data_IF_662536045617
#
_entry.id   IF_662536045617
#
_cell.length_a   1.000
_cell.length_b   1.000
_cell.length_c   1.000
_cell.angle_alpha   90.00
_cell.angle_beta   90.00
_cell.angle_gamma   90.00
#
_symmetry.space_group_name_H-M   'P 1'
#
loop_
_entity.id
_entity.type
_entity.pdbx_description
1 polymer ?
#
# COMPACT_ATOMS: atom_id res chain seq x y z
N UNK A 1 17.81 -6.38 11.70
CA UNK A 1 16.41 -5.74 11.94
C UNK A 1 15.80 -6.99 12.39
N UNK A 2 15.32 -7.32 13.32
CA UNK A 2 14.97 -8.71 14.02
C UNK A 2 13.17 -8.88 14.35
N UNK A 3 12.46 -7.76 14.14
CA UNK A 3 10.92 -8.17 13.75
C UNK A 3 10.25 -7.58 12.94
N UNK A 4 9.91 -8.10 12.39
CA UNK A 4 9.19 -7.99 11.08
C UNK A 4 7.75 -7.63 11.36
N UNK A 5 7.16 -7.62 12.56
CA UNK A 5 5.65 -7.03 13.06
C UNK A 5 6.13 -5.43 13.36
N UNK A 6 6.93 -4.57 13.37
CA UNK A 6 7.11 -3.27 13.59
C UNK A 6 6.59 -2.94 12.40
N UNK A 7 6.09 -1.84 12.52
CA UNK A 7 5.44 -1.22 11.58
C UNK A 7 6.53 -0.76 10.75
N UNK A 8 7.62 -0.16 10.87
CA UNK A 8 8.00 0.72 9.70
C UNK A 8 8.52 -0.57 9.06
N UNK A 9 8.99 -2.11 9.47
CA UNK A 9 9.80 -3.14 8.29
C UNK A 9 8.86 -4.45 7.96
N UNK A 10 6.96 -3.58 8.86
CA UNK A 10 6.22 -4.25 7.82
C UNK A 10 5.41 -3.43 6.50
N UNK A 11 6.35 -2.15 6.68
CA UNK A 11 5.82 -1.47 5.76
C UNK A 11 6.67 -1.73 4.03
N UNK A 12 7.92 -2.42 4.61
CA UNK A 12 9.31 -1.98 3.68
C UNK A 12 8.54 -3.57 2.98
N UNK A 13 8.14 -4.53 3.71
CA UNK A 13 7.90 -5.82 3.38
C UNK A 13 6.87 -5.78 2.23
N UNK A 14 5.87 -4.75 2.80
CA UNK A 14 4.32 -4.93 1.72
C UNK A 14 4.82 -4.16 0.45
N UNK A 15 5.75 -3.10 0.41
CA UNK A 15 6.26 -2.50 -0.61
C UNK A 15 7.40 -3.36 -1.38
N UNK A 16 8.26 -4.39 -0.74
CA UNK A 16 8.61 -5.28 -1.45
C UNK A 16 7.94 -6.39 -2.08
N UNK A 17 6.73 -6.53 -1.63
CA UNK A 17 6.20 -7.64 -1.90
C UNK A 17 5.90 -6.84 -3.27
N UNK A 18 4.94 -5.85 -3.40
CA UNK A 18 4.72 -5.08 -4.56
C UNK A 18 4.90 -5.43 -5.70
N UNK A 19 6.43 -4.63 -5.33
CA UNK A 19 7.53 -4.17 -6.54
C UNK A 19 7.61 -5.73 -6.92
N UNK A 20 7.74 -6.66 -6.05
CA UNK A 20 7.96 -8.27 -6.72
C UNK A 20 7.13 -8.63 -7.76
N UNK A 21 5.63 -8.37 -6.90
CA UNK A 21 4.88 -8.52 -7.86
C UNK A 21 4.78 -8.47 -9.09
N UNK A 22 5.09 -6.84 -9.54
CA UNK A 22 4.79 -6.04 -10.92
C UNK A 22 6.35 -6.05 -11.47
N UNK A 23 7.71 -6.88 -10.82
CA UNK A 23 8.56 -7.18 -11.47
C UNK A 23 9.37 -5.52 -11.36
N UNK A 24 9.38 -4.23 -10.75
CA UNK A 24 10.16 -3.73 -9.86
C UNK A 24 10.91 -3.86 -9.08
N UNK A 25 11.17 -4.82 -9.02
CA UNK A 25 12.33 -5.06 -7.73
C UNK A 25 14.23 -5.09 -7.84
N UNK A 26 13.71 -4.78 -9.20
CA UNK A 26 15.67 -4.58 -10.37
C UNK A 26 15.87 -3.17 -9.63
N UNK A 27 15.08 -2.34 -9.28
CA UNK A 27 15.44 -0.45 -9.05
C UNK A 27 15.63 -0.38 -7.72
N UNK A 28 16.48 0.16 -6.87
CA UNK A 28 17.12 0.77 -5.56
C UNK A 28 15.92 1.50 -5.22
N UNK A 29 15.07 1.19 -3.76
CA UNK A 29 14.53 2.40 -3.37
C UNK A 29 15.35 3.95 -3.36
N UNK A 30 14.36 4.46 -3.61
CA UNK A 30 15.00 6.14 -3.27
C UNK A 30 14.23 6.69 -2.01
N UNK A 31 14.26 7.31 -0.54
CA UNK A 31 13.60 6.74 0.29
C UNK A 31 12.75 8.39 0.51
N UNK A 32 12.89 9.05 -0.59
CA UNK A 32 12.63 10.76 -1.00
C UNK A 32 11.67 10.70 -2.14
N UNK A 33 10.75 9.56 -2.96
CA UNK A 33 10.35 9.75 -3.76
C UNK A 33 8.80 9.53 -4.05
N UNK A 34 7.70 10.63 -4.63
CA UNK A 34 6.75 10.81 -4.35
C UNK A 34 5.59 9.47 -4.68
N UNK A 35 6.19 8.43 -4.88
CA UNK A 35 5.47 7.33 -4.67
C UNK A 35 6.67 6.08 -4.26
N UNK A 36 6.15 4.88 -3.83
CA UNK A 36 6.60 3.31 -3.33
C UNK A 36 6.95 2.88 -4.03
N UNK A 37 6.04 2.58 -5.39
CA UNK A 37 6.75 1.66 -6.31
C UNK A 37 6.86 2.65 -7.82
N UNK A 38 7.85 2.04 -9.08
CA UNK A 38 7.60 2.33 -10.27
C UNK A 38 7.00 1.04 -10.96
N UNK A 39 6.01 1.01 -11.35
CA UNK A 39 6.27 -0.09 -12.21
C UNK A 39 7.52 -0.21 -13.43
N UNK A 40 7.67 -1.18 -14.09
CA UNK A 40 8.58 -1.31 -15.51
C UNK A 40 7.54 -0.58 -16.71
N UNK A 41 6.23 -0.09 -16.70
CA UNK A 41 5.48 0.26 -17.52
C UNK A 41 5.07 1.86 -16.97
N UNK A 42 5.96 2.66 -16.05
CA UNK A 42 5.85 4.09 -15.66
C UNK A 42 4.37 4.27 -14.19
N UNK A 43 4.02 3.17 -14.11
CA UNK A 43 2.68 3.20 -13.19
C UNK A 43 3.26 3.70 -11.92
N UNK A 44 3.15 4.75 -11.10
CA UNK A 44 3.05 5.15 -9.58
C UNK A 44 2.51 4.59 -8.67
N UNK A 45 2.70 3.72 -7.92
CA UNK A 45 2.11 2.83 -6.91
C UNK A 45 2.26 3.69 -5.76
N UNK A 46 1.78 3.75 -4.69
CA UNK A 46 1.41 4.03 -3.03
C UNK A 46 1.19 3.15 -2.60
N UNK A 47 1.82 1.88 -1.65
CA UNK A 47 1.79 0.99 -0.55
C UNK A 47 1.78 1.41 0.63
N UNK A 48 0.24 1.18 1.07
CA UNK A 48 -0.18 1.06 2.56
C UNK A 48 -0.10 -0.03 3.10
N UNK A 49 0.77 0.00 4.79
CA UNK A 49 0.40 -1.13 5.08
C UNK A 49 -0.07 -1.38 6.20
N UNK A 50 -0.73 -2.39 6.55
CA UNK A 50 -1.72 -2.65 7.95
C UNK A 50 -1.86 -3.84 8.46
N UNK A 51 -1.94 -4.29 10.03
CA UNK A 51 -1.69 -5.94 10.53
C UNK A 51 -2.96 -5.68 11.35
N UNK A 52 -3.50 -6.92 11.95
CA UNK A 52 -4.48 -6.70 13.09
C UNK A 52 -3.28 -7.00 14.56
N UNK A 53 -2.50 -7.62 13.98
CA UNK A 53 -1.28 -7.71 15.52
C UNK A 53 -0.32 -6.98 15.01
N UNK A 54 0.04 -6.29 16.03
CA UNK A 54 1.06 -5.41 16.58
C UNK A 54 2.39 -5.93 17.13
N UNK A 55 3.42 -5.36 17.09
CA UNK A 55 4.74 -6.05 17.43
C UNK A 55 4.63 -5.86 19.38
N UNK A 56 4.24 -5.01 19.92
CA UNK A 56 3.88 -5.09 21.22
C UNK A 56 2.27 -5.88 21.75
N UNK A 57 2.45 -5.99 22.79
CA UNK A 57 1.49 -6.66 23.89
C UNK A 57 -0.14 -6.07 23.09
N UNK A 58 -0.69 -6.56 22.77
CA UNK A 58 -2.05 -6.02 22.61
C UNK A 58 -3.44 -6.52 23.01
N UNK A 59 -4.84 -6.08 23.85
CA UNK A 59 -5.56 -6.40 24.77
C UNK A 59 -6.55 -6.63 23.26
N UNK A 60 -7.01 -6.24 22.56
CA UNK A 60 -7.35 -6.66 21.64
C UNK A 60 -6.72 -6.21 20.12
N UNK A 61 -7.60 -6.55 19.15
CA UNK A 61 -7.25 -6.28 17.60
C UNK A 61 -6.83 -4.79 16.93
N UNK A 62 -5.94 -4.57 16.73
CA UNK A 62 -5.64 -3.32 15.68
C UNK A 62 -6.68 -2.41 14.75
N UNK A 63 -7.66 -1.72 14.57
CA UNK A 63 -8.51 -1.05 13.71
C UNK A 63 -7.41 -1.07 13.09
N UNK A 64 -7.63 -1.16 11.68
CA UNK A 64 -6.01 -0.85 10.36
C UNK A 64 -7.10 0.18 9.73
N UNK A 65 -6.20 1.14 9.21
CA UNK A 65 -6.51 2.98 8.87
C UNK A 65 -5.08 3.17 7.98
N UNK A 66 -5.69 3.57 7.05
CA UNK A 66 -3.90 4.24 6.10
C UNK A 66 -3.98 5.70 6.30
N UNK A 67 -2.88 5.87 6.87
CA UNK A 67 -3.00 7.77 6.54
C UNK A 67 -1.76 7.91 5.83
N UNK A 68 -1.85 9.13 5.08
CA UNK A 68 -0.69 9.74 4.00
C UNK A 68 -1.27 9.18 2.47
N UNK A 69 -2.18 9.49 2.55
CA UNK A 69 -2.79 9.23 0.91
C UNK A 69 -2.36 10.59 0.49
N UNK A 70 -2.67 11.67 1.03
CA UNK A 70 -1.93 12.60 0.22
C UNK A 70 -0.68 13.10 0.95
N UNK A 71 0.20 13.83 0.13
CA UNK A 71 1.34 14.04 0.09
C UNK A 71 1.82 15.52 -0.97
N UNK A 72 2.24 16.58 0.19
CA UNK A 72 2.90 17.60 -0.81
C UNK A 72 4.32 17.15 -1.75
N UNK A 73 4.43 17.41 -3.25
CA UNK A 73 5.07 17.57 -4.11
C UNK A 73 6.02 18.48 -4.15
N UNK A 74 7.71 18.26 -4.08
CA UNK A 74 8.33 19.21 -4.36
C UNK A 74 9.15 19.64 -5.68
N UNK A 75 9.19 20.39 -6.12
CA UNK A 75 9.89 20.72 -7.34
C UNK A 75 11.20 22.35 -7.50
N UNK A 76 12.02 21.87 -7.85
CA UNK A 76 13.25 23.06 -7.79
C UNK A 76 12.69 24.61 -8.37
N UNK A 77 11.73 25.14 -9.04
CA UNK A 77 11.30 26.04 -9.24
C UNK A 77 10.04 26.17 -7.87
N UNK A 78 9.63 25.96 -7.23
CA UNK A 78 8.16 26.20 -6.43
C UNK A 78 8.58 25.91 -5.40
N UNK A 79 9.58 24.82 -5.36
CA UNK A 79 9.72 24.06 -3.49
C UNK A 79 8.38 23.13 -3.19
N UNK A 80 7.86 23.14 -2.05
CA UNK A 80 6.92 22.11 -1.85
C UNK A 80 5.58 22.61 -2.19
N UNK A 81 4.70 22.09 -2.71
CA UNK A 81 3.38 22.61 -3.37
C UNK A 81 2.57 22.85 -2.00
N UNK A 82 1.93 24.20 -2.10
CA UNK A 82 0.55 24.64 -0.92
C UNK A 82 -0.25 23.58 -0.19
N UNK A 83 -0.48 22.71 -0.95
CA UNK A 83 -1.65 21.64 -0.38
C UNK A 83 -1.03 20.01 -1.03
N UNK A 84 -1.04 19.14 -0.28
CA UNK A 84 -0.94 18.02 -0.47
C UNK A 84 -2.20 17.27 -1.35
N UNK A 85 -1.46 16.45 -2.71
CA UNK A 85 -2.57 15.72 -3.26
C UNK A 85 -2.18 14.13 -3.34
N UNK A 86 -2.91 13.67 -4.33
CA UNK A 86 -2.97 12.17 -4.02
C UNK A 86 -2.21 11.90 -5.39
N UNK A 87 -0.73 11.36 -5.41
CA UNK A 87 0.04 11.96 -5.94
C UNK A 87 0.43 10.33 -6.60
N UNK A 88 0.38 9.26 -6.44
CA UNK A 88 0.73 8.29 -7.29
C UNK A 88 -0.75 7.71 -7.93
N UNK A 89 -0.50 7.28 -9.04
CA UNK A 89 -1.56 6.84 -9.88
C UNK A 89 -2.60 5.37 -9.47
N UNK A 90 -2.03 5.03 -8.55
CA UNK A 90 -2.74 3.21 -8.24
C UNK A 90 -2.40 3.15 -6.02
N UNK A 91 -3.33 2.98 -5.74
CA UNK A 91 -3.03 2.93 -4.09
C UNK A 91 -3.64 1.79 -4.07
N UNK A 92 -2.35 0.47 -2.97
CA UNK A 92 -2.45 -0.61 -2.99
C UNK A 92 -2.44 -0.68 -1.70
N UNK A 93 -3.30 -1.15 -1.07
CA UNK A 93 -3.55 -1.34 0.73
C UNK A 93 -3.21 -3.14 1.06
N UNK A 94 -1.72 -2.95 1.65
CA UNK A 94 -1.49 -4.57 1.65
C UNK A 94 -2.05 -4.42 3.20
N UNK A 95 -2.75 -5.60 3.62
CA UNK A 95 -2.83 -6.20 5.12
C UNK A 95 -2.53 -7.27 5.15
N UNK A 96 -1.84 -7.70 6.64
CA UNK A 96 -1.24 -9.11 7.30
C UNK A 96 -2.76 -9.63 8.13
N UNK A 97 -3.69 -10.29 7.73
CA UNK A 97 -4.38 -10.82 8.09
C UNK A 97 -4.55 -11.91 9.46
N UNK A 98 -3.33 -12.36 9.84
CA UNK A 98 -2.98 -13.61 10.51
C UNK A 98 -3.78 -12.41 12.06
N UNK A 99 -4.64 -13.23 13.09
CA UNK A 99 -4.86 -12.58 14.28
C UNK A 99 -4.34 -13.85 15.34
N UNK A 100 -3.55 -14.47 15.42
CA UNK A 100 -3.49 -15.52 16.24
C UNK A 100 -1.51 -15.14 16.28
N UNK A 101 -1.01 -15.31 17.74
CA UNK A 101 0.28 -14.47 17.57
C UNK A 101 1.42 -15.39 17.12
N UNK A 102 1.12 -16.65 17.75
CA UNK A 102 1.43 -18.05 17.18
C UNK A 102 1.75 -18.44 15.80
N UNK A 103 0.98 -18.28 14.75
CA UNK A 103 0.75 -18.33 13.73
C UNK A 103 1.28 -17.03 12.61
N UNK A 104 1.20 -16.00 13.30
CA UNK A 104 2.29 -14.66 12.75
C UNK A 104 3.22 -14.99 11.74
N UNK A 105 3.11 -15.20 10.60
CA UNK A 105 4.48 -14.98 9.87
C UNK A 105 4.62 -13.81 8.53
N UNK A 106 5.33 -12.94 8.57
CA UNK A 106 5.34 -11.87 7.80
C UNK A 106 5.64 -11.95 6.53
N UNK A 107 6.68 -13.20 6.54
CA UNK A 107 7.11 -13.97 4.92
C UNK A 107 6.25 -15.15 4.56
N UNK A 108 5.28 -15.66 5.03
CA UNK A 108 4.43 -16.26 4.50
C UNK A 108 3.69 -15.40 3.86
N UNK A 109 3.67 -14.94 2.71
CA UNK A 109 2.76 -14.36 1.45
C UNK A 109 1.49 -14.96 1.37
N UNK A 110 0.79 -15.74 2.06
CA UNK A 110 -0.23 -16.66 2.41
C UNK A 110 -1.21 -15.52 3.30
N UNK A 111 -0.49 -15.18 4.15
CA UNK A 111 -0.94 -13.93 5.36
C UNK A 111 -1.18 -12.51 5.01
N UNK A 112 -1.02 -12.97 3.73
CA UNK A 112 -1.01 -11.13 2.98
C UNK A 112 -2.46 -10.71 2.10
N UNK A 113 -3.18 -9.86 2.34
CA UNK A 113 -3.93 -9.56 1.51
C UNK A 113 -3.76 -8.08 0.84
N UNK A 114 -4.30 -8.27 -0.30
CA UNK A 114 -4.44 -7.15 -0.78
C UNK A 114 -5.69 -5.96 -1.41
N UNK A 115 -5.51 -4.75 -1.67
CA UNK A 115 -6.94 -4.11 -2.44
C UNK A 115 -6.28 -3.31 -2.92
N UNK A 116 -6.32 -3.27 -4.18
CA UNK A 116 -6.35 -1.88 -5.21
C UNK A 116 -7.11 -1.10 -5.75
N UNK A 117 -6.46 -0.09 -5.66
CA UNK A 117 -7.82 1.16 -6.26
C UNK A 117 -6.91 2.35 -7.01
N UNK A 118 -7.52 2.78 -7.82
CA UNK A 118 -7.23 3.73 -8.79
C UNK A 118 -7.08 5.18 -7.99
N UNK A 119 -6.29 5.65 -8.24
CA UNK A 119 -6.35 7.22 -8.11
C UNK A 119 -7.24 7.94 -7.49
N UNK A 120 -8.41 8.03 -8.60
CA UNK A 120 -9.82 9.26 -9.02
C UNK A 120 -10.35 8.22 -7.78
N UNK A 121 -10.50 7.23 -7.77
CA UNK A 121 -11.32 6.79 -6.46
C UNK A 121 -11.05 6.84 -5.59
N UNK A 122 -9.59 7.11 -5.10
CA UNK A 122 -8.92 7.26 -3.90
C UNK A 122 -9.29 9.01 -3.45
N UNK A 123 -9.04 9.57 -4.73
CA UNK A 123 -9.62 11.29 -4.55
C UNK A 123 -11.38 11.51 -4.34
N UNK A 124 -11.91 10.94 -5.03
CA UNK A 124 -13.12 10.96 -4.60
C UNK A 124 -13.61 10.54 -3.31
N UNK A 125 -13.15 10.70 -2.15
CA UNK A 125 -13.21 10.22 -0.49
C UNK A 125 -12.98 11.59 -0.39
N UNK A 126 -11.87 12.30 -1.11
CA UNK A 126 -11.56 13.86 -0.24
C UNK A 126 -10.69 13.18 1.05
N UNK A 127 -10.37 11.73 1.59
CA UNK A 127 -9.74 11.72 2.73
C UNK A 127 -8.59 11.53 2.70
N UNK A 128 -7.59 12.30 3.78
CA UNK A 128 -6.18 12.05 4.19
C UNK A 128 -5.84 10.40 4.68
N UNK A 129 -6.67 9.71 5.15
CA UNK A 129 -6.52 8.37 5.68
C UNK A 129 -8.12 7.68 6.10
N UNK A 130 -7.95 6.98 5.35
CA UNK A 130 -9.06 5.67 4.72
C UNK A 130 -8.62 4.10 5.85
N UNK A 131 -10.21 3.77 6.74
CA UNK A 131 -9.86 2.72 6.76
C UNK A 131 -10.21 1.88 6.49
N UNK A 132 -9.93 0.36 6.54
CA UNK A 132 -9.96 -0.74 5.97
C UNK A 132 -11.27 -1.28 5.17
N UNK A 133 -12.20 -1.09 6.02
CA UNK A 133 -13.52 -1.35 6.32
C UNK A 133 -13.69 -0.28 4.53
N UNK A 134 -13.84 0.93 4.68
CA UNK A 134 -13.89 1.73 3.43
C UNK A 134 -13.14 1.23 2.14
N UNK A 135 -11.79 0.65 2.44
CA UNK A 135 -11.02 0.09 1.50
C UNK A 135 -11.14 -1.16 0.46
N UNK A 136 -12.03 -2.06 1.37
CA UNK A 136 -13.42 -3.38 0.98
C UNK A 136 -14.19 -2.86 0.11
N UNK A 137 -14.77 -1.55 0.83
CA UNK A 137 -16.45 -1.16 0.08
C UNK A 137 -15.72 -0.58 -1.24
N UNK A 138 -14.75 -0.07 -0.96
CA UNK A 138 -14.40 0.46 -3.09
C UNK A 138 -13.78 -0.52 -3.56
N UNK A 139 -12.71 -1.32 -3.09
CA UNK A 139 -12.44 -1.96 -3.42
C UNK A 139 -12.19 -3.78 -3.96
N UNK A 140 -13.47 -4.12 -3.24
CA UNK A 140 -14.58 -5.40 -3.02
C UNK A 140 -13.43 -6.39 -2.67
N UNK A 141 -13.55 -7.72 -2.94
CA UNK A 141 -12.33 -9.03 -2.33
C UNK A 141 -11.33 -8.80 -3.00
N UNK A 142 -10.74 -9.27 -1.54
CA UNK A 142 -9.05 -9.26 -0.86
C UNK A 142 -8.69 -9.79 -2.15
N UNK A 143 -7.65 -9.41 -2.77
CA UNK A 143 -6.67 -10.28 -3.73
C UNK A 143 -5.34 -10.78 -2.98
N UNK A 144 -4.89 -12.12 -3.55
CA UNK A 144 -3.82 -12.93 -2.85
C UNK A 144 -3.11 -12.80 -3.83
N UNK A 145 -1.60 -12.39 -3.00
CA UNK A 145 -0.16 -12.51 -3.70
C UNK A 145 -0.24 -12.57 -4.99
N UNK A 146 -0.35 -13.43 -5.34
CA UNK A 146 -0.45 -14.36 -6.37
C UNK A 146 -1.34 -13.65 -8.01
N UNK A 147 -2.37 -12.68 -7.52
CA UNK A 147 -3.67 -12.21 -8.28
C UNK A 147 -3.02 -10.89 -8.42
N UNK A 148 -2.18 -10.34 -7.41
CA UNK A 148 -1.81 -8.74 -7.25
C UNK A 148 -1.61 -8.16 -8.57
N UNK A 149 -0.44 -8.64 -9.32
CA UNK A 149 0.09 -7.74 -10.41
C UNK A 149 -1.13 -7.60 -11.80
N UNK A 150 -1.66 -9.14 -12.07
CA UNK A 150 -3.01 -8.94 -12.66
C UNK A 150 -4.17 -7.79 -12.18
N UNK A 151 -4.37 -7.78 -10.96
CA UNK A 151 -5.01 -6.75 -10.75
C UNK A 151 -4.71 -5.40 -10.92
N UNK A 152 -2.93 -5.24 -10.11
CA UNK A 152 -2.95 -3.92 -10.82
C UNK A 152 -2.81 -3.74 -12.03
N UNK A 153 -2.69 -4.37 -12.68
CA UNK A 153 -2.90 -4.01 -14.80
C UNK A 153 -3.70 -3.71 -15.06
N UNK A 154 -5.38 -4.36 -14.24
CA UNK A 154 -6.78 -4.28 -14.42
C UNK A 154 -7.32 -3.16 -14.34
N UNK A 155 -6.64 -2.78 -12.82
CA UNK A 155 -7.41 -0.99 -12.51
C UNK A 155 -6.20 -0.36 -13.17
N UNK A 156 -5.26 -0.08 -13.98
CA UNK A 156 -4.65 0.75 -14.60
C UNK A 156 -4.70 1.30 -16.18
N UNK A 157 -5.27 -0.10 -16.93
CA UNK A 157 -6.16 -0.02 -17.99
C UNK A 157 -7.70 0.32 -17.66
N UNK A 158 -8.10 -0.10 -16.67
CA UNK A 158 -9.28 0.96 -16.52
C UNK A 158 -9.46 2.11 -16.55
N UNK A 159 -8.48 2.33 -15.51
CA UNK A 159 -8.29 4.16 -15.42
C UNK A 159 -8.06 4.56 -16.77
N UNK A 160 -7.22 4.06 -17.67
CA UNK A 160 -7.18 5.26 -18.88
C UNK A 160 -8.47 5.13 -19.72
N UNK A 161 -9.86 4.67 -19.42
CA UNK A 161 -10.47 3.99 -20.89
C UNK A 161 -11.40 5.67 -19.75
#
# INVERSE_FOLDING_TARGET
>A
MSDLRTNTVRSLLAEFLVARAVGAATTPRIEWDEYDVLTPEGTRLEVKSGAYLQAWEQSRLSTIQFGGLTARTWSESDGHSAAGSYNADVYVSAVLTTTEHDRYDALDVGQWSFWVLPQHTVAATQQRSMRLSRVEALGGPAIAYAGLAERIREVVEAART
#
